data_IF_418051444334
#
_entry.id   IF_418051444334
#
_cell.length_a   1.000
_cell.length_b   1.000
_cell.length_c   1.000
_cell.angle_alpha   90.00
_cell.angle_beta   90.00
_cell.angle_gamma   90.00
#
_symmetry.space_group_name_H-M   'P 1'
#
loop_
_entity.id
_entity.type
_entity.pdbx_description
1 polymer ?
#
# COMPACT_ATOMS: atom_id res chain seq x y z
N UNK A 1 22.53 6.42 -5.81
CA UNK A 1 21.67 6.79 -4.83
C UNK A 1 21.77 7.93 -3.44
N UNK A 2 20.84 9.04 -3.44
CA UNK A 2 21.16 9.91 -2.24
C UNK A 2 21.43 9.28 -1.14
N UNK A 3 22.75 10.02 -0.36
CA UNK A 3 22.68 9.47 1.21
C UNK A 3 21.19 10.38 1.80
N UNK A 4 20.44 11.18 1.95
CA UNK A 4 19.42 11.36 2.26
C UNK A 4 18.14 10.71 2.27
N UNK A 5 18.10 10.14 0.88
CA UNK A 5 17.19 9.24 0.64
C UNK A 5 16.95 7.89 1.81
N UNK A 6 18.44 7.54 1.19
CA UNK A 6 18.57 6.32 2.50
C UNK A 6 18.16 6.48 3.76
N UNK A 7 18.59 7.45 3.93
CA UNK A 7 18.81 8.11 5.79
C UNK A 7 17.05 8.05 6.19
N UNK A 8 16.28 8.75 5.32
CA UNK A 8 15.00 9.07 5.05
C UNK A 8 14.43 8.00 5.06
N UNK A 9 14.61 6.76 4.34
CA UNK A 9 13.75 5.72 4.34
C UNK A 9 14.16 4.51 5.64
N UNK A 10 15.33 4.53 5.59
CA UNK A 10 15.59 3.78 6.99
C UNK A 10 14.96 4.59 8.34
N UNK A 11 14.99 5.80 8.59
CA UNK A 11 14.42 6.48 9.67
C UNK A 11 12.82 6.20 10.03
N UNK A 12 12.48 6.10 8.83
CA UNK A 12 10.86 5.91 8.39
C UNK A 12 10.81 4.32 8.62
N UNK A 13 10.82 3.25 8.41
CA UNK A 13 11.24 2.26 8.68
C UNK A 13 11.37 1.85 10.16
N UNK A 14 12.34 2.29 11.10
CA UNK A 14 12.27 2.40 11.75
C UNK A 14 11.15 2.50 13.06
N UNK A 15 11.13 3.40 12.60
CA UNK A 15 9.91 4.46 13.19
C UNK A 15 8.64 3.72 13.05
N UNK A 16 8.32 3.36 11.81
CA UNK A 16 7.06 2.57 12.20
C UNK A 16 7.10 1.45 12.82
N UNK A 17 8.14 0.48 12.87
CA UNK A 17 8.71 -1.11 13.37
C UNK A 17 8.48 -0.77 14.97
N UNK A 18 8.36 0.77 15.67
CA UNK A 18 8.39 1.30 16.67
C UNK A 18 6.98 1.11 17.55
N UNK A 19 5.81 1.51 16.25
CA UNK A 19 4.54 1.70 16.37
C UNK A 19 3.46 0.27 15.70
N UNK A 20 3.70 -0.44 16.46
CA UNK A 20 3.52 -1.78 15.85
C UNK A 20 1.83 -1.67 15.70
N UNK A 21 1.16 -2.05 14.89
CA UNK A 21 -0.15 -2.33 14.34
C UNK A 21 -0.51 -3.39 13.68
N UNK A 22 -1.35 -4.11 15.04
CA UNK A 22 -1.85 -5.41 14.45
C UNK A 22 -2.33 -5.91 12.95
N UNK A 23 -2.93 -5.36 12.38
CA UNK A 23 -3.13 -4.98 11.30
C UNK A 23 -2.53 -5.21 10.08
N UNK A 24 -1.29 -4.02 10.20
CA UNK A 24 -0.18 -3.96 9.28
C UNK A 24 0.93 -4.70 9.65
N UNK A 25 1.58 -5.85 8.21
CA UNK A 25 3.01 -6.27 8.22
C UNK A 25 3.73 -5.39 7.52
N UNK A 26 4.93 -5.51 7.45
CA UNK A 26 5.71 -4.86 6.51
C UNK A 26 7.04 -5.32 5.98
N UNK A 27 7.47 -5.28 4.73
CA UNK A 27 8.75 -6.21 4.05
C UNK A 27 8.95 -4.70 3.13
N UNK A 28 10.59 -4.77 3.62
CA UNK A 28 11.59 -3.86 2.82
C UNK A 28 12.74 -4.81 2.50
N UNK A 29 12.27 -4.95 1.14
CA UNK A 29 13.51 -5.92 0.21
C UNK A 29 15.08 -5.36 0.54
N UNK A 30 15.98 -6.46 0.98
CA UNK A 30 17.08 -6.26 1.47
C UNK A 30 17.93 -5.97 0.09
N UNK A 31 17.60 -6.39 -0.91
CA UNK A 31 18.54 -5.90 -2.65
C UNK A 31 17.54 -4.35 -2.86
N UNK A 32 16.79 -3.78 -2.41
CA UNK A 32 16.05 -2.33 -3.68
C UNK A 32 15.58 -1.71 -1.95
N UNK A 33 16.38 -0.68 -1.41
CA UNK A 33 15.93 0.02 -0.47
C UNK A 33 14.89 0.86 -0.63
N UNK A 34 14.84 1.35 -2.10
CA UNK A 34 13.42 2.22 -2.39
C UNK A 34 12.31 1.25 -2.56
N UNK A 35 12.16 -0.24 -2.64
CA UNK A 35 10.96 -0.79 -2.61
C UNK A 35 10.58 -1.47 -1.00
N UNK A 36 9.46 -1.38 -0.77
CA UNK A 36 8.96 -1.76 0.47
C UNK A 36 7.46 -2.54 0.14
N UNK A 37 7.31 -3.12 0.60
CA UNK A 37 6.09 -3.99 0.32
C UNK A 37 5.33 -3.85 2.18
N UNK A 38 4.31 -3.93 1.95
CA UNK A 38 3.20 -4.27 3.00
C UNK A 38 1.85 -4.94 2.64
N UNK A 39 1.40 -5.36 3.78
CA UNK A 39 0.05 -6.33 3.99
C UNK A 39 -0.78 -5.82 5.19
N UNK A 40 -1.96 -5.64 4.87
CA UNK A 40 -3.34 -5.24 5.60
C UNK A 40 -4.25 -6.19 5.58
N UNK A 41 -5.43 -6.14 6.54
CA UNK A 41 -6.26 -6.44 6.97
C UNK A 41 -7.24 -5.59 6.07
N UNK A 42 -8.43 -6.32 5.60
CA UNK A 42 -9.66 -5.90 5.57
C UNK A 42 -10.31 -5.24 6.55
N UNK A 43 -10.89 -4.29 6.79
CA UNK A 43 -11.53 -4.25 8.17
C UNK A 43 -13.15 -5.31 8.27
N UNK A 44 -13.42 -5.19 9.46
CA UNK A 44 -14.30 -6.74 10.22
C UNK A 44 -15.79 -6.05 9.46
N UNK A 45 -16.04 -4.74 9.68
CA UNK A 45 -16.98 -3.77 9.24
C UNK A 45 -17.29 -3.58 7.98
N UNK A 46 -16.60 -4.28 7.05
CA UNK A 46 -16.76 -3.94 5.51
C UNK A 46 -16.59 -5.13 4.59
N UNK A 47 -16.75 -4.75 3.50
CA UNK A 47 -16.73 -5.48 2.51
C UNK A 47 -15.58 -6.80 2.19
N UNK A 48 -14.72 -5.97 2.64
CA UNK A 48 -13.13 -6.76 2.70
C UNK A 48 -12.34 -7.53 3.43
N UNK A 49 -13.54 -7.57 4.49
CA UNK A 49 -13.56 -8.50 5.50
C UNK A 49 -13.03 -10.06 5.50
N UNK A 50 -12.08 -10.61 6.16
CA UNK A 50 -11.34 -11.71 5.75
C UNK A 50 -10.66 -11.66 4.53
N UNK A 51 -10.20 -10.58 4.00
CA UNK A 51 -9.10 -10.47 3.27
C UNK A 51 -8.10 -10.08 3.75
N UNK A 52 -7.23 -9.99 2.98
CA UNK A 52 -5.57 -9.58 3.34
C UNK A 52 -4.91 -9.21 1.95
N UNK A 53 -4.23 -7.70 2.35
CA UNK A 53 -3.74 -7.33 0.48
C UNK A 53 -2.74 -6.66 0.75
N UNK A 54 -1.77 -7.40 -0.01
CA UNK A 54 -0.47 -6.96 -0.56
C UNK A 54 -0.65 -5.72 -1.46
N UNK A 55 0.61 -4.68 -0.69
CA UNK A 55 0.66 -3.43 -1.37
C UNK A 55 1.93 -3.40 -1.42
N UNK A 56 2.53 -2.82 -2.81
CA UNK A 56 3.71 -2.36 -3.25
C UNK A 56 4.34 -0.68 -3.17
N UNK A 57 4.90 0.04 -2.48
CA UNK A 57 5.71 1.17 -2.19
C UNK A 57 6.79 1.21 -3.04
N UNK A 58 6.97 2.02 -3.98
CA UNK A 58 8.20 1.95 -4.70
C UNK A 58 8.74 3.56 -4.95
N UNK A 59 9.74 3.97 -3.48
CA UNK A 59 10.03 5.57 -3.81
C UNK A 59 11.40 5.46 -5.20
N UNK A 60 10.87 7.04 -5.22
CA UNK A 60 11.51 7.76 -6.00
C UNK A 60 13.28 7.73 -5.89
N UNK A 61 13.81 7.97 -6.27
CA UNK A 61 15.65 7.56 -6.08
C UNK A 61 15.92 9.39 -5.59
N UNK A 62 14.83 10.33 -5.39
CA UNK A 62 15.33 11.93 -5.13
C UNK A 62 13.88 11.51 -3.89
N UNK A 63 13.67 10.87 -3.33
CA UNK A 63 12.74 10.46 -1.74
C UNK A 63 13.41 11.71 -0.79
N UNK A 64 13.08 12.54 0.04
CA UNK A 64 11.75 12.37 -0.23
C UNK A 64 11.05 13.89 -0.73
N UNK A 65 11.76 14.43 -1.84
CA UNK A 65 12.08 15.41 -2.49
C UNK A 65 10.41 14.85 -3.40
N UNK A 66 10.81 13.26 -4.50
CA UNK A 66 9.70 13.31 -4.62
C UNK A 66 8.40 12.65 -4.21
N UNK A 67 7.58 12.43 -4.79
CA UNK A 67 5.97 11.61 -4.04
C UNK A 67 6.72 9.78 -4.73
N UNK A 68 6.40 8.65 -3.48
CA UNK A 68 6.19 7.42 -4.23
C UNK A 68 5.65 6.96 -4.88
N UNK A 69 5.55 5.90 -5.75
CA UNK A 69 4.46 5.09 -6.47
C UNK A 69 4.00 4.00 -5.23
N UNK A 70 2.35 3.82 -5.70
CA UNK A 70 1.75 2.76 -5.11
C UNK A 70 1.10 1.93 -6.22
N UNK A 71 1.17 0.87 -5.53
CA UNK A 71 0.56 -0.67 -6.13
C UNK A 71 -0.55 -1.50 -5.37
N UNK A 72 -1.65 -1.98 -5.86
CA UNK A 72 -1.95 -2.96 -4.66
C UNK A 72 -1.84 -4.29 -5.98
N UNK A 73 -1.38 -4.94 -5.19
CA UNK A 73 -0.97 -6.51 -6.15
C UNK A 73 -1.75 -7.80 -6.04
N UNK A 74 -2.77 -7.51 -4.28
CA UNK A 74 -3.84 -8.71 -4.38
C UNK A 74 -5.00 -7.92 -4.99
N UNK A 75 -5.83 -9.30 -5.74
CA UNK A 75 -7.48 -9.12 -6.37
C UNK A 75 -8.16 -8.66 -5.32
N UNK A 76 -8.87 -7.10 -5.59
CA UNK A 76 -9.19 -6.68 -4.35
C UNK A 76 -11.11 -6.11 -4.55
N UNK A 77 -10.79 -5.72 -6.31
CA UNK A 77 -12.21 -5.43 -6.53
C UNK A 77 -12.97 -3.56 -6.67
N UNK A 78 -11.70 -3.26 -5.97
CA UNK A 78 -11.81 -1.53 -6.08
C UNK A 78 -10.74 -1.00 -7.07
N UNK A 79 -9.65 -1.66 -6.56
CA UNK A 79 -8.52 -1.19 -7.24
C UNK A 79 -7.92 -2.32 -8.56
N UNK A 80 -7.40 -1.78 -9.57
CA UNK A 80 -6.51 -2.97 -10.57
C UNK A 80 -5.41 -3.05 -9.93
N UNK A 81 -5.17 -4.47 -10.03
CA UNK A 81 -3.92 -5.02 -9.75
C UNK A 81 -2.48 -4.82 -10.07
N UNK A 82 -1.72 -4.63 -9.79
CA UNK A 82 -0.27 -4.27 -10.58
C UNK A 82 -1.02 -3.05 -11.05
N UNK A 83 -1.00 -2.13 -11.01
CA UNK A 83 -1.08 -0.74 -12.17
C UNK A 83 -0.84 0.57 -10.74
N UNK A 84 -0.16 1.20 -10.82
CA UNK A 84 0.28 2.42 -10.48
C UNK A 84 -0.63 3.18 -10.22
N UNK A 85 -1.41 3.62 -8.75
CA UNK A 85 -2.08 4.51 -8.16
C UNK A 85 -2.15 5.55 -7.89
N UNK A 86 -3.29 6.36 -8.71
CA UNK A 86 -3.32 8.19 -8.80
C UNK A 86 -3.96 8.49 -7.48
N UNK A 87 -3.02 8.51 -6.35
CA UNK A 87 -3.75 9.14 -5.61
C UNK A 87 -3.14 10.50 -4.90
N UNK A 88 -4.00 10.99 -4.28
CA UNK A 88 -3.21 12.95 -4.13
C UNK A 88 -1.92 12.59 -3.53
N UNK A 89 -1.17 11.57 -3.16
CA UNK A 89 0.43 11.89 -2.09
C UNK A 89 1.04 11.02 -3.07
N UNK A 90 0.58 10.27 -4.49
CA UNK A 90 1.05 9.87 -5.28
C UNK A 90 2.21 10.42 -5.94
N UNK A 91 3.03 9.73 -6.79
CA UNK A 91 3.98 10.05 -7.91
C UNK A 91 2.99 11.13 -9.32
N UNK A 92 1.47 10.68 -9.47
CA UNK A 92 0.37 11.16 -9.85
C UNK A 92 0.31 12.59 -9.64
N UNK A 93 0.25 13.37 -8.53
CA UNK A 93 0.11 14.60 -8.13
C UNK A 93 1.12 14.90 -7.22
N UNK A 94 2.52 15.17 -8.17
CA UNK A 94 3.89 16.07 -7.51
C UNK A 94 3.41 17.10 -6.86
N UNK A 95 2.44 17.94 -7.25
CA UNK A 95 1.81 19.71 -6.86
C UNK A 95 1.80 19.35 -5.77
N UNK A 96 0.59 17.65 -5.04
CA UNK A 96 0.00 18.20 -3.90
C UNK A 96 1.11 17.14 -2.88
N UNK A 97 2.60 16.79 -3.31
CA UNK A 97 3.11 16.40 -2.09
C UNK A 97 3.66 16.78 -1.43
N UNK A 98 4.12 16.96 -0.32
CA UNK A 98 4.36 17.69 1.14
C UNK A 98 5.68 16.62 1.47
N UNK A 99 6.83 16.72 1.29
CA UNK A 99 7.52 15.89 2.34
C UNK A 99 8.08 15.88 3.98
N UNK A 100 7.39 17.08 3.94
CA UNK A 100 7.40 17.22 5.46
C UNK A 100 5.89 16.62 6.28
N UNK A 101 4.92 16.45 5.55
CA UNK A 101 3.61 16.12 5.93
C UNK A 101 3.74 14.35 5.88
N UNK A 102 4.42 13.92 5.11
CA UNK A 102 4.00 12.61 4.84
C UNK A 102 4.88 11.70 5.20
N UNK A 103 5.03 11.08 5.84
CA UNK A 103 5.95 9.52 6.38
C UNK A 103 5.22 8.08 5.56
N UNK A 104 5.70 6.78 5.95
CA UNK A 104 5.55 5.52 5.88
C UNK A 104 4.23 5.10 6.31
N UNK A 105 4.13 5.89 7.81
CA UNK A 105 2.62 5.35 8.63
C UNK A 105 1.99 6.05 8.01
N UNK A 106 1.84 7.48 8.13
CA UNK A 106 0.78 8.00 7.01
C UNK A 106 0.18 8.06 5.81
N UNK A 107 1.09 7.48 5.02
CA UNK A 107 1.24 7.33 3.68
C UNK A 107 0.34 5.93 3.61
N UNK A 108 0.92 4.86 4.26
CA UNK A 108 0.04 3.64 4.16
C UNK A 108 -1.01 3.87 5.04
N UNK A 109 -1.78 4.10 6.29
CA UNK A 109 -3.08 4.74 6.88
C UNK A 109 -3.59 5.51 5.56
N UNK A 110 -3.40 6.35 4.90
CA UNK A 110 -4.15 7.06 4.22
C UNK A 110 -4.61 6.10 3.05
N UNK A 111 -3.94 5.66 2.46
CA UNK A 111 -4.26 4.67 1.21
C UNK A 111 -5.57 3.59 2.27
N UNK A 112 -4.74 2.87 3.44
CA UNK A 112 -6.12 2.50 3.76
C UNK A 112 -7.79 2.27 3.90
N UNK A 113 -7.73 3.88 4.73
CA UNK A 113 -8.68 4.89 4.86
C UNK A 113 -9.44 5.37 3.48
N UNK A 114 -9.08 5.13 2.20
CA UNK A 114 -9.31 5.23 1.22
C UNK A 114 -9.54 4.14 0.29
N UNK A 115 -8.67 2.83 0.46
CA UNK A 115 -9.60 1.77 0.47
C UNK A 115 -10.55 1.11 0.86
N UNK A 116 -11.32 1.15 2.23
CA UNK A 116 -11.85 1.17 2.90
C UNK A 116 -13.51 1.73 2.44
N UNK A 117 -12.76 3.33 2.22
CA UNK A 117 -14.23 4.08 1.64
C UNK A 117 -15.18 3.36 0.46
N UNK A 118 -16.75 3.38 1.26
CA UNK A 118 -17.35 2.43 0.48
C UNK A 118 -18.34 3.97 -0.13
N UNK A 119 -17.70 4.81 -0.75
CA UNK A 119 -19.16 5.78 -1.72
C UNK A 119 -18.21 5.41 -2.90
N UNK A 120 -19.10 5.18 -3.65
CA UNK A 120 -18.52 5.38 -5.42
C UNK A 120 -18.71 6.35 -5.79
N UNK A 121 -18.70 7.32 -4.84
CA UNK A 121 -18.47 9.02 -4.98
C UNK A 121 -17.56 9.30 -4.54
N UNK A 122 -16.37 8.56 -3.67
CA UNK A 122 -15.52 9.16 -2.45
C UNK A 122 -14.42 8.89 -4.27
N UNK A 123 -14.25 9.97 -4.72
CA UNK A 123 -12.98 9.81 -5.90
C UNK A 123 -11.83 10.63 -5.05
N UNK A 124 -11.68 10.30 -3.75
CA UNK A 124 -10.12 10.75 -3.06
C UNK A 124 -9.29 9.74 -3.90
N UNK A 125 -8.31 10.45 -4.38
CA UNK A 125 -7.65 9.25 -5.03
C UNK A 125 -8.08 8.29 -6.28
N UNK A 126 -8.40 8.68 -6.89
CA UNK A 126 -9.30 8.34 -8.68
C UNK A 126 -8.02 7.90 -9.04
N UNK A 127 -7.77 6.26 -8.64
CA UNK A 127 -7.10 5.63 -9.59
C UNK A 127 -7.90 4.45 -10.02
N UNK A 128 -7.39 3.56 -11.22
CA UNK A 128 -7.78 2.64 -11.63
C UNK A 128 -8.89 1.98 -10.79
N UNK A 129 -9.91 2.62 -10.59
CA UNK A 129 -11.21 1.68 -9.83
C UNK A 129 -11.68 0.95 -10.72
N UNK A 130 -11.58 -0.08 -10.28
CA UNK A 130 -12.80 -0.91 -11.04
C UNK A 130 -14.52 -0.88 -10.96
N UNK A 131 -15.05 -1.59 -11.66
CA UNK A 131 -16.52 -1.33 -10.78
C UNK A 131 -16.86 -2.49 -9.60
N UNK A 132 -17.57 -1.97 -8.79
CA UNK A 132 -17.71 -2.35 -7.72
C UNK A 132 -18.69 -3.57 -7.48
N UNK A 133 -18.33 -4.57 -7.73
CA UNK A 133 -19.26 -6.02 -7.43
C UNK A 133 -18.73 -6.26 -6.60
N UNK A 134 -19.91 -6.16 -5.61
CA UNK A 134 -19.56 -6.41 -4.38
C UNK A 134 -19.53 -8.40 -4.02
N UNK A 135 -20.24 -9.06 -5.09
CA UNK A 135 -19.83 -10.62 -5.34
C UNK A 135 -18.04 -10.76 -5.26
N UNK A 136 -17.63 -10.10 -5.93
CA UNK A 136 -16.54 -10.42 -6.71
C UNK A 136 -15.47 -9.97 -5.56
N UNK A 137 -16.11 -8.61 -4.65
CA UNK A 137 -15.06 -8.14 -3.53
C UNK A 137 -15.14 -8.98 -2.42
N UNK A 138 -16.50 -9.87 -2.14
CA UNK A 138 -16.40 -10.96 -0.92
C UNK A 138 -15.34 -11.99 -1.44
N UNK A 139 -15.48 -12.61 -2.81
CA UNK A 139 -14.92 -13.82 -3.41
C UNK A 139 -13.52 -13.72 -2.85
N UNK A 140 -13.13 -12.41 -3.45
CA UNK A 140 -11.49 -11.65 -3.35
C UNK A 140 -10.63 -12.02 -2.12
N UNK A 141 -11.38 -10.97 -1.14
CA UNK A 141 -11.09 -11.35 -0.17
C UNK A 141 -11.16 -12.47 0.69
N UNK A 142 -12.16 -13.47 0.29
CA UNK A 142 -12.40 -14.85 1.00
C UNK A 142 -10.93 -15.66 0.47
N UNK A 143 -10.55 -15.46 -0.96
CA UNK A 143 -9.58 -16.26 -1.26
C UNK A 143 -8.22 -15.65 -1.48
N UNK A 144 -8.24 -14.33 -0.63
CA UNK A 144 -6.80 -13.73 -0.80
C UNK A 144 -5.53 -14.28 -0.60
N UNK A 145 -5.79 -14.86 0.69
CA UNK A 145 -4.91 -15.98 1.90
C UNK A 145 -4.18 -16.84 0.51
N UNK A 146 -4.66 -17.28 -0.76
CA UNK A 146 -4.24 -18.37 -1.10
C UNK A 146 -3.16 -17.33 -2.49
N UNK A 147 -4.06 -16.80 -2.97
CA UNK A 147 -3.74 -15.53 -3.98
C UNK A 147 -2.17 -15.11 -3.41
N UNK A 148 -2.31 -14.61 -2.31
CA UNK A 148 -0.86 -13.99 -1.35
C UNK A 148 0.11 -14.79 -1.32
N UNK A 149 -0.05 -16.02 -0.54
CA UNK A 149 1.06 -16.99 -0.83
C UNK A 149 1.52 -17.21 -1.99
N UNK A 150 1.26 -17.74 -2.91
CA UNK A 150 2.17 -17.81 -4.30
C UNK A 150 2.60 -16.06 -4.78
N UNK A 151 2.08 -15.65 -4.51
CA UNK A 151 2.31 -14.11 -4.26
C UNK A 151 3.77 -13.37 -3.62
N UNK A 152 4.26 -14.13 -1.88
CA UNK A 152 4.59 -13.52 -1.29
C UNK A 152 6.14 -14.93 -1.65
N UNK A 153 5.09 -16.75 -2.24
CA UNK A 153 6.77 -16.97 -2.23
C UNK A 153 7.27 -16.63 -3.73
N UNK A 154 6.97 -16.29 -5.00
CA UNK A 154 7.70 -15.64 -6.23
C UNK A 154 8.51 -14.88 -5.73
N UNK A 155 7.96 -13.97 -5.19
CA UNK A 155 8.19 -12.23 -4.69
C UNK A 155 9.62 -12.46 -3.48
N UNK A 156 9.49 -13.42 -3.21
CA UNK A 156 10.59 -14.32 -1.64
C UNK A 156 10.28 -13.23 -0.36
N UNK A 157 9.08 -12.76 -0.29
CA UNK A 157 8.19 -11.86 0.82
C UNK A 157 8.56 -12.34 1.78
N UNK A 158 8.75 -11.87 2.88
CA UNK A 158 8.95 -12.37 4.43
C UNK A 158 8.10 -11.24 5.42
N UNK A 159 7.07 -11.12 5.77
CA UNK A 159 6.21 -10.30 6.53
C UNK A 159 6.74 -10.55 7.86
N UNK A 160 7.16 -9.31 8.40
CA UNK A 160 7.42 -9.26 10.11
C UNK A 160 6.41 -8.35 10.88
N UNK A 161 6.20 -9.36 11.93
CA UNK A 161 5.37 -8.60 12.73
C UNK A 161 5.98 -7.65 13.32
#
# INVERSE_FOLDING_TARGET
>A
MNRITIKRINGELKQFLKNKSDNIRIFHNPNNILEIYFKFRGLDDSLFVNGEYICKIEHNKDYPVKAPNLYILTPNGRFKPNVKLCLTNTSYHQESWAPAAWNLESFIQAFISVFHSNSKSDRRGIGHIVNLDENYVINSANNSNYFNLELEKKLELDFIW
#
